data_IF_528806087406
#
_entry.id   IF_528806087406
#
_cell.length_a   1.000
_cell.length_b   1.000
_cell.length_c   1.000
_cell.angle_alpha   90.00
_cell.angle_beta   90.00
_cell.angle_gamma   90.00
#
_symmetry.space_group_name_H-M   'P 1'
#
loop_
_entity.id
_entity.type
_entity.pdbx_description
1 polymer ?
#
# COMPACT_ATOMS: atom_id res chain seq x y z
N UNK A 1 -0.42 -10.38 -16.01
CA UNK A 1 -1.30 -11.28 -15.15
C UNK A 1 -2.70 -11.96 -15.47
N UNK A 2 -3.14 -12.84 -16.01
CA UNK A 2 -4.23 -13.61 -16.10
C UNK A 2 -5.09 -14.06 -15.65
N UNK A 3 -6.38 -13.14 -15.88
CA UNK A 3 -7.19 -13.37 -14.75
C UNK A 3 -7.81 -14.70 -14.71
N UNK A 4 -8.01 -14.99 -13.37
CA UNK A 4 -8.12 -16.11 -12.68
C UNK A 4 -9.86 -16.65 -12.58
N UNK A 5 -10.92 -17.43 -13.71
CA UNK A 5 -11.98 -17.94 -13.87
C UNK A 5 -12.63 -17.98 -12.39
N UNK A 6 -13.43 -17.19 -11.45
CA UNK A 6 -13.88 -16.92 -10.14
C UNK A 6 -13.13 -16.88 -9.21
N UNK A 7 -11.55 -16.95 -9.30
CA UNK A 7 -10.69 -16.46 -8.49
C UNK A 7 -10.19 -15.16 -8.13
N UNK A 8 -10.40 -14.15 -9.41
CA UNK A 8 -10.29 -13.14 -9.66
C UNK A 8 -8.78 -12.69 -10.25
N UNK A 9 -8.40 -11.46 -9.83
CA UNK A 9 -6.72 -11.10 -11.00
C UNK A 9 -6.08 -10.59 -9.14
N UNK A 10 -4.78 -11.01 -9.37
CA UNK A 10 -3.96 -10.85 -8.63
C UNK A 10 -2.29 -10.24 -9.71
N UNK A 11 -2.61 -9.06 -9.15
CA UNK A 11 -0.94 -8.47 -9.81
C UNK A 11 0.24 -8.07 -8.54
N UNK A 12 1.55 -8.12 -9.42
CA UNK A 12 2.76 -7.61 -8.31
C UNK A 12 3.73 -6.93 -8.73
N UNK A 13 4.29 -6.36 -8.46
CA UNK A 13 5.18 -5.61 -8.91
C UNK A 13 6.35 -5.28 -7.80
N UNK A 14 7.34 -5.90 -8.32
CA UNK A 14 8.78 -4.88 -7.12
C UNK A 14 9.09 -4.13 -7.13
N UNK A 15 9.44 -3.01 -6.66
CA UNK A 15 9.29 -1.21 -6.49
C UNK A 15 10.62 -0.84 -5.91
N UNK A 16 11.82 -0.23 -6.04
CA UNK A 16 12.34 0.12 -5.17
C UNK A 16 11.94 1.79 -4.61
N UNK A 17 12.43 1.47 -3.62
CA UNK A 17 11.41 2.32 -2.64
C UNK A 17 12.31 3.99 -2.88
N UNK A 18 13.15 4.16 -3.76
CA UNK A 18 13.65 5.29 -4.40
C UNK A 18 13.02 5.64 -5.15
N UNK A 19 11.96 5.15 -5.98
CA UNK A 19 10.97 4.91 -7.20
C UNK A 19 9.67 4.95 -6.62
N UNK A 20 9.29 5.63 -5.45
CA UNK A 20 7.52 5.75 -5.37
C UNK A 20 6.71 6.08 -7.03
N UNK A 21 7.01 6.80 -7.70
CA UNK A 21 6.59 6.83 -9.22
C UNK A 21 5.81 5.89 -9.49
N UNK A 22 6.53 4.58 -9.62
CA UNK A 22 6.35 3.12 -9.96
C UNK A 22 5.19 3.07 -9.35
N UNK A 23 5.13 2.95 -8.42
CA UNK A 23 3.84 2.95 -7.27
C UNK A 23 2.60 3.07 -8.35
N UNK A 24 2.85 4.51 -8.19
CA UNK A 24 1.68 5.11 -8.85
C UNK A 24 1.43 4.44 -10.10
N UNK A 25 2.33 4.31 -11.05
CA UNK A 25 1.99 4.11 -11.94
C UNK A 25 1.59 2.66 -11.73
N UNK A 26 1.90 1.65 -11.83
CA UNK A 26 1.99 0.44 -11.33
C UNK A 26 0.05 0.39 -11.15
N UNK A 27 -0.38 0.79 -9.91
CA UNK A 27 -1.82 0.89 -9.26
C UNK A 27 -2.95 1.84 -10.82
N UNK A 28 -2.22 2.48 -11.43
CA UNK A 28 -3.09 2.96 -12.99
C UNK A 28 -3.58 2.11 -13.34
N UNK A 29 -2.33 1.49 -14.03
CA UNK A 29 -2.21 0.33 -14.72
C UNK A 29 -3.25 -0.93 -14.47
N UNK A 30 -3.22 -0.94 -13.62
CA UNK A 30 -4.13 -2.40 -12.61
C UNK A 30 -5.44 -1.47 -12.67
N UNK A 31 -5.71 -0.24 -12.38
CA UNK A 31 -7.34 -0.33 -12.12
C UNK A 31 -7.78 0.28 -13.26
N UNK A 32 -6.80 0.79 -14.30
CA UNK A 32 -7.28 0.80 -15.76
C UNK A 32 -7.87 -0.72 -16.12
N UNK A 33 -6.99 -1.66 -16.04
CA UNK A 33 -7.67 -2.98 -16.37
C UNK A 33 -9.01 -3.71 -15.69
N UNK A 34 -8.90 -3.11 -14.57
CA UNK A 34 -10.32 -3.49 -13.62
C UNK A 34 -11.09 -2.52 -13.92
N UNK A 35 -11.32 -1.93 -14.59
CA UNK A 35 -12.41 -0.78 -15.27
C UNK A 35 -12.87 0.23 -14.24
N UNK A 36 -12.16 0.34 -12.87
CA UNK A 36 -12.58 1.45 -11.83
C UNK A 36 -12.63 2.61 -12.41
N UNK A 37 -13.61 3.62 -11.46
CA UNK A 37 -14.40 4.75 -11.98
C UNK A 37 -12.94 5.95 -11.69
N UNK A 38 -13.05 6.68 -13.05
CA UNK A 38 -11.38 7.73 -12.63
C UNK A 38 -11.57 8.79 -11.48
N UNK A 39 -13.09 8.73 -10.94
CA UNK A 39 -12.94 9.54 -9.17
C UNK A 39 -12.16 8.64 -8.21
N UNK A 40 -12.36 7.69 -8.11
CA UNK A 40 -12.45 6.52 -7.09
C UNK A 40 -10.62 5.96 -7.60
N UNK A 41 -10.74 5.65 -9.30
CA UNK A 41 -9.20 5.60 -9.01
C UNK A 41 -8.12 6.51 -8.54
N UNK A 42 -7.94 7.50 -8.94
CA UNK A 42 -7.41 8.74 -8.07
C UNK A 42 -7.34 9.09 -6.61
N UNK A 43 -8.40 9.24 -5.98
CA UNK A 43 -8.07 8.95 -4.44
C UNK A 43 -7.03 7.84 -4.51
N UNK A 44 -8.06 6.48 -5.10
CA UNK A 44 -6.99 5.08 -4.55
C UNK A 44 -5.17 5.21 -4.96
N UNK A 45 -5.43 5.68 -5.93
CA UNK A 45 -3.52 6.02 -6.48
C UNK A 45 -3.31 6.76 -5.26
N UNK A 46 -3.52 8.20 -5.13
CA UNK A 46 -3.00 9.04 -3.90
C UNK A 46 -2.89 7.84 -2.48
N UNK A 47 -3.97 7.57 -2.04
CA UNK A 47 -3.91 6.54 -0.42
C UNK A 47 -2.79 5.76 -0.69
N UNK A 48 -2.94 4.93 -1.67
CA UNK A 48 -1.58 4.23 -1.84
C UNK A 48 -0.24 4.44 -1.93
N UNK A 49 0.02 6.02 -2.82
CA UNK A 49 1.29 6.57 -2.80
C UNK A 49 1.58 6.88 -1.36
N UNK A 50 0.59 7.45 -0.69
CA UNK A 50 0.86 8.12 0.48
C UNK A 50 1.36 6.68 1.61
N UNK A 51 0.87 5.41 1.49
CA UNK A 51 0.72 4.22 2.19
C UNK A 51 2.82 3.88 1.80
N UNK A 52 2.66 4.08 0.61
CA UNK A 52 4.38 3.45 -0.25
C UNK A 52 5.37 4.73 0.22
N UNK A 53 4.83 6.06 0.56
CA UNK A 53 5.77 7.01 0.89
C UNK A 53 5.94 6.84 2.48
N UNK A 54 4.78 6.35 3.05
CA UNK A 54 4.99 6.28 4.41
C UNK A 54 5.61 5.06 5.19
N UNK A 55 5.57 4.29 4.26
CA UNK A 55 6.77 2.56 4.18
C UNK A 55 8.30 3.18 4.10
N UNK A 56 8.44 3.87 3.32
CA UNK A 56 9.77 4.40 2.83
C UNK A 56 9.85 5.21 4.31
N UNK A 57 9.53 6.26 4.82
CA UNK A 57 9.75 6.73 5.51
C UNK A 57 9.79 6.43 7.18
N UNK A 58 9.08 5.53 7.46
CA UNK A 58 9.44 4.87 8.89
C UNK A 58 10.24 3.36 8.89
N UNK A 59 9.84 2.74 7.69
CA UNK A 59 10.51 1.42 7.91
C UNK A 59 12.04 1.08 7.53
N UNK A 60 12.63 2.38 6.47
CA UNK A 60 13.45 2.68 6.14
C UNK A 60 14.24 3.89 6.65
N UNK A 61 14.13 4.51 7.53
CA UNK A 61 14.42 5.94 8.36
C UNK A 61 15.68 5.39 8.56
N UNK A 62 16.49 4.26 8.97
CA UNK A 62 17.95 4.33 9.47
C UNK A 62 19.02 3.11 8.16
N UNK A 63 17.96 3.56 6.95
CA UNK A 63 18.91 2.72 5.74
C UNK A 63 18.99 3.64 4.69
N UNK A 64 20.16 4.44 4.77
CA UNK A 64 19.95 5.62 3.63
C UNK A 64 20.75 4.97 2.59
N UNK A 65 21.52 3.61 2.40
CA UNK A 65 21.56 3.28 1.16
C UNK A 65 20.92 2.16 0.50
N UNK A 66 20.16 2.54 -0.42
CA UNK A 66 18.76 1.67 -0.31
C UNK A 66 18.70 1.31 -1.87
N UNK A 67 18.76 0.14 -2.05
CA UNK A 67 18.45 -0.89 -2.68
C UNK A 67 17.50 -1.18 -2.52
N UNK A 68 16.55 -0.96 -1.78
CA UNK A 68 15.48 -1.46 -0.99
C UNK A 68 14.44 -1.84 -1.99
N UNK A 69 13.70 -2.97 -2.05
CA UNK A 69 12.87 -3.43 -2.83
C UNK A 69 11.59 -3.49 -1.80
N UNK A 70 10.59 -2.93 -2.10
CA UNK A 70 9.01 -3.09 -2.14
C UNK A 70 8.59 -4.03 -2.52
N UNK A 71 7.54 -5.46 -2.23
CA UNK A 71 6.63 -5.73 -3.34
C UNK A 71 5.46 -5.32 -3.33
N UNK A 72 4.42 -4.82 -4.02
CA UNK A 72 3.39 -4.52 -3.96
C UNK A 72 2.45 -5.06 -5.08
N UNK A 73 1.44 -5.66 -4.19
CA UNK A 73 0.36 -6.74 -4.88
C UNK A 73 -1.04 -5.96 -4.32
N UNK A 74 -1.73 -6.26 -5.45
CA UNK A 74 -3.40 -5.60 -5.56
C UNK A 74 -3.95 -6.68 -6.38
N UNK A 75 -4.30 -7.25 -5.32
CA UNK A 75 -5.90 -8.22 -5.67
C UNK A 75 -7.40 -8.20 -6.44
N UNK A 76 -7.64 -8.20 -6.75
CA UNK A 76 -9.44 -7.92 -6.75
C UNK A 76 -10.47 -9.34 -6.58
N UNK A 77 -10.89 -9.87 -6.06
CA UNK A 77 -11.78 -10.92 -5.24
C UNK A 77 -13.37 -10.95 -4.87
N UNK A 78 -13.92 -10.74 -5.84
CA UNK A 78 -15.65 -10.79 -5.19
C UNK A 78 -15.85 -9.49 -5.17
N UNK A 79 -15.34 -8.53 -6.07
CA UNK A 79 -15.96 -7.02 -5.44
C UNK A 79 -15.16 -6.59 -4.80
N UNK A 80 -14.07 -6.89 -3.93
CA UNK A 80 -12.98 -6.74 -3.08
C UNK A 80 -11.40 -6.06 -3.23
N UNK A 81 -10.95 -5.28 -3.18
CA UNK A 81 -9.52 -4.87 -3.59
C UNK A 81 -8.88 -4.72 -2.30
N UNK A 82 -7.86 -5.48 -2.43
CA UNK A 82 -6.79 -5.58 -1.64
C UNK A 82 -5.84 -5.15 -1.82
N UNK A 83 -4.56 -3.81 -1.64
CA UNK A 83 -3.41 -3.60 -1.87
C UNK A 83 -2.61 -4.07 -0.37
N UNK A 84 -1.48 -4.92 -0.65
CA UNK A 84 -0.60 -5.23 0.07
C UNK A 84 0.83 -4.89 -0.19
N UNK A 85 1.53 -4.51 0.52
CA UNK A 85 2.72 -4.29 0.75
C UNK A 85 3.52 -4.89 1.21
N UNK A 86 4.36 -5.17 0.62
CA UNK A 86 5.66 -6.01 1.79
C UNK A 86 7.20 -5.39 1.34
N UNK A 87 7.52 -5.25 2.73
CA UNK A 87 8.97 -4.95 3.07
C UNK A 87 10.02 -5.09 3.76
N UNK A 88 11.43 -4.89 3.70
CA UNK A 88 12.42 -5.74 4.63
C UNK A 88 12.47 -4.48 5.72
N UNK A 89 11.86 -3.56 5.56
CA UNK A 89 12.65 -2.60 6.73
C UNK A 89 12.38 -2.86 8.01
N UNK A 90 13.03 -1.79 8.74
CA UNK A 90 12.65 -1.81 10.41
C UNK A 90 11.14 -2.17 10.52
N UNK A 91 11.39 -3.24 11.75
CA UNK A 91 9.52 -3.76 12.13
C UNK A 91 9.03 -2.93 12.94
N UNK A 92 7.90 -2.92 12.30
CA UNK A 92 6.35 -1.68 12.52
C UNK A 92 5.71 -2.18 13.85
N UNK A 93 5.44 -1.31 14.46
CA UNK A 93 4.44 -1.78 16.12
C UNK A 93 3.34 -1.05 15.71
N UNK A 94 2.16 -2.44 15.09
CA UNK A 94 1.25 -1.71 14.95
C UNK A 94 0.37 -0.66 15.87
N UNK A 95 0.44 -1.04 16.85
CA UNK A 95 0.47 -0.34 18.15
C UNK A 95 0.47 1.30 18.68
N UNK A 96 1.77 1.50 17.99
CA UNK A 96 2.46 2.70 17.91
C UNK A 96 1.91 3.44 16.50
N UNK A 97 1.21 2.69 15.53
CA UNK A 97 1.66 3.34 14.03
C UNK A 97 0.06 3.79 14.45
N UNK A 98 -0.76 3.24 15.42
CA UNK A 98 -2.71 3.42 15.38
C UNK A 98 -2.30 4.59 16.50
N UNK A 99 -1.73 4.95 17.46
CA UNK A 99 -1.49 5.73 18.16
C UNK A 99 -0.81 6.95 17.54
N UNK A 100 0.05 7.52 16.59
CA UNK A 100 0.53 8.33 16.47
C UNK A 100 -0.63 8.97 15.35
N UNK A 101 -1.36 7.71 14.88
CA UNK A 101 -2.32 8.12 13.60
C UNK A 101 -3.41 8.94 14.24
N UNK A 102 -3.66 8.56 15.90
CA UNK A 102 -5.43 9.30 16.32
C UNK A 102 -4.61 10.48 17.38
N UNK A 103 -3.26 10.57 17.54
CA UNK A 103 -2.83 11.82 18.59
C UNK A 103 -2.05 12.66 17.98
N UNK A 104 -1.65 12.54 16.50
CA UNK A 104 -0.81 13.44 15.92
C UNK A 104 -1.23 14.08 14.53
N UNK A 105 -2.30 14.90 14.31
CA UNK A 105 -2.48 15.20 13.17
C UNK A 105 -1.74 16.39 13.21
N UNK A 106 -0.41 15.97 12.34
CA UNK A 106 0.23 17.19 12.31
C UNK A 106 0.41 17.24 10.67
N UNK A 107 0.97 18.59 10.42
CA UNK A 107 0.74 18.69 8.51
C UNK A 107 1.70 17.55 8.34
N UNK A 108 2.48 16.65 8.59
CA UNK A 108 2.62 15.49 7.92
C UNK A 108 2.23 14.50 8.06
N UNK A 109 0.57 14.14 8.94
CA UNK A 109 0.06 13.01 8.76
C UNK A 109 -1.23 13.02 8.20
N UNK A 110 -1.32 14.07 7.41
CA UNK A 110 -2.72 14.12 6.65
C UNK A 110 -2.49 13.45 5.41
N UNK A 111 -1.55 12.28 4.96
CA UNK A 111 -1.55 11.00 4.37
C UNK A 111 -1.82 10.22 4.94
N UNK A 112 -1.77 9.84 6.11
CA UNK A 112 -2.65 8.87 6.99
C UNK A 112 -3.76 8.99 7.21
N UNK A 113 -4.44 10.13 7.48
CA UNK A 113 -5.75 10.48 7.10
C UNK A 113 -6.37 10.33 6.17
N UNK A 114 -5.80 10.61 5.05
CA UNK A 114 -6.36 10.16 3.62
C UNK A 114 -6.55 9.17 3.67
N UNK A 115 -5.42 7.98 3.80
CA UNK A 115 -5.60 6.73 3.53
C UNK A 115 -6.55 5.97 4.14
N UNK A 116 -6.96 6.25 5.60
CA UNK A 116 -8.32 5.89 6.25
C UNK A 116 -9.95 6.49 5.80
N UNK A 117 -9.36 7.61 5.00
CA UNK A 117 -11.27 8.09 4.57
C UNK A 117 -10.86 7.60 3.43
N UNK A 118 -10.29 6.90 2.67
CA UNK A 118 -10.61 6.50 1.34
C UNK A 118 -10.74 5.23 1.55
N UNK A 119 -9.93 4.39 2.01
CA UNK A 119 -9.70 2.72 2.33
C UNK A 119 -11.03 2.35 3.34
N UNK A 120 -11.64 1.31 3.61
CA UNK A 120 -12.41 0.46 4.23
C UNK A 120 -11.42 -0.04 5.62
N UNK A 121 -10.62 -0.60 4.88
CA UNK A 121 -9.75 -1.33 6.68
C UNK A 121 -8.30 -1.12 6.12
N UNK A 122 -7.27 -1.02 7.42
CA UNK A 122 -5.85 -0.81 6.59
C UNK A 122 -5.23 -1.86 8.25
N UNK A 123 -4.76 -2.74 7.42
CA UNK A 123 -4.18 -3.55 8.63
C UNK A 123 -3.07 -3.82 8.58
N UNK A 124 -1.77 -4.11 9.65
CA UNK A 124 -0.49 -4.61 9.71
C UNK A 124 -0.65 -5.88 10.09
N UNK A 125 -0.57 -6.51 9.41
CA UNK A 125 -0.32 -8.01 9.62
C UNK A 125 1.25 -8.53 9.28
N UNK A 126 1.28 -10.02 10.56
CA UNK A 126 2.85 -10.09 10.76
C UNK A 126 3.10 -10.92 9.31
N UNK A 127 4.61 -10.66 9.26
CA UNK A 127 6.01 -10.54 7.72
C UNK A 127 5.41 -12.06 7.87
N UNK A 128 5.83 -12.32 6.45
CA UNK A 128 6.02 -13.80 5.89
C UNK A 128 7.09 -13.55 5.64
N UNK A 129 8.69 -14.83 5.48
CA UNK A 129 9.48 -14.42 5.46
C UNK A 129 9.73 -14.52 3.74
N UNK A 130 10.46 -14.10 3.16
CA UNK A 130 11.76 -12.97 3.67
C UNK A 130 11.53 -11.57 4.26
N UNK A 131 10.07 -11.15 4.14
CA UNK A 131 9.67 -10.06 4.47
C UNK A 131 9.30 -9.42 5.77
N UNK A 132 10.10 -8.61 6.34
CA UNK A 132 9.58 -8.37 7.70
C UNK A 132 8.29 -7.89 7.98
N UNK A 133 8.12 -6.89 6.88
CA UNK A 133 6.88 -6.21 7.23
C UNK A 133 5.79 -6.53 6.37
N UNK A 134 4.36 -6.48 6.60
CA UNK A 134 3.37 -6.42 5.25
C UNK A 134 1.76 -5.75 6.28
N UNK A 135 2.06 -4.31 5.14
CA UNK A 135 0.26 -3.76 5.27
C UNK A 135 -0.39 -4.18 4.39
N UNK A 136 -1.67 -4.25 4.49
CA UNK A 136 -2.98 -4.48 3.64
C UNK A 136 -3.79 -3.63 3.73
N UNK A 137 -4.38 -2.88 2.26
CA UNK A 137 -5.39 -1.65 2.47
C UNK A 137 -6.28 -2.29 1.56
N UNK A 138 -7.30 -2.64 2.27
CA UNK A 138 -8.74 -3.16 1.47
C UNK A 138 -10.07 -1.88 1.79
N UNK A 139 -10.32 -2.14 0.43
CA UNK A 139 -11.65 -1.48 -0.33
C UNK A 139 -12.64 -1.95 -0.89
N UNK A 140 -13.61 -1.76 -0.38
CA UNK A 140 -14.92 -2.65 -0.96
C UNK A 140 -15.41 -2.10 -2.57
N UNK A 141 -15.66 -2.58 -3.37
CA UNK A 141 -16.05 -1.75 -4.79
C UNK A 141 -17.27 -2.04 -5.05
#
# INVERSE_FOLDING_TARGET
SLPSRGLGDVYKRQVKSSSLKDVRTFCREVFEKLYIDQNLKDELVLAIAEAAQNIVKHAYKDKPDVNEIMVVEISHISGELKIAFYDMGTPVDPKKVKHREIDNIKPGGLGTFFIQEIMDAVEFKDGKKPWINHLVLTKQL
#
